data_IF_497100285629
#
_entry.id   IF_497100285629
#
_cell.length_a   1.000
_cell.length_b   1.000
_cell.length_c   1.000
_cell.angle_alpha   90.00
_cell.angle_beta   90.00
_cell.angle_gamma   90.00
#
_symmetry.space_group_name_H-M   'P 1'
#
loop_
_entity.id
_entity.type
_entity.pdbx_description
1 polymer ?
#
# COMPACT_ATOMS: atom_id res chain seq x y z
N UNK A 1 -7.22 -19.15 18.17
CA UNK A 1 -9.01 -18.58 17.14
C UNK A 1 -8.98 -17.34 16.42
N UNK A 2 -7.95 -17.65 15.25
CA UNK A 2 -8.02 -16.25 14.67
C UNK A 2 -9.49 -15.77 14.58
N UNK A 3 -9.85 -14.25 14.73
CA UNK A 3 -11.23 -13.54 14.80
C UNK A 3 -11.71 -14.00 13.10
N UNK A 4 -12.74 -14.19 12.83
CA UNK A 4 -13.49 -14.32 11.78
C UNK A 4 -13.52 -12.91 10.76
N UNK A 5 -12.64 -11.70 11.51
CA UNK A 5 -12.70 -10.61 10.89
C UNK A 5 -11.24 -10.78 9.58
N UNK A 6 -10.89 -11.51 10.42
CA UNK A 6 -9.38 -11.45 10.09
C UNK A 6 -9.06 -12.30 8.71
N UNK A 7 -9.99 -13.29 8.46
CA UNK A 7 -10.05 -14.27 7.64
C UNK A 7 -10.90 -13.49 6.28
N UNK A 8 -11.82 -12.53 6.93
CA UNK A 8 -12.47 -11.79 5.59
C UNK A 8 -11.80 -10.84 5.10
N UNK A 9 -11.01 -9.89 6.02
CA UNK A 9 -9.72 -9.10 5.63
C UNK A 9 -8.46 -9.52 4.56
N UNK A 10 -8.59 -10.94 5.33
CA UNK A 10 -7.21 -11.60 4.32
C UNK A 10 -7.97 -12.00 2.66
N UNK A 11 -9.05 -12.46 2.63
CA UNK A 11 -9.69 -12.60 1.48
C UNK A 11 -9.77 -11.58 0.17
N UNK A 12 -10.13 -10.32 1.46
CA UNK A 12 -10.41 -9.18 0.31
C UNK A 12 -8.81 -8.77 -0.22
N UNK A 13 -7.35 -8.77 0.75
CA UNK A 13 -6.27 -8.92 0.15
C UNK A 13 -5.97 -9.52 -0.93
N UNK A 14 -6.67 -10.24 -0.96
CA UNK A 14 -6.00 -11.67 -2.00
C UNK A 14 -6.73 -11.46 -3.26
N UNK A 15 -8.12 -11.10 -3.54
CA UNK A 15 -9.13 -10.37 -4.34
C UNK A 15 -8.28 -9.39 -4.95
N UNK A 16 -7.79 -8.39 -4.23
CA UNK A 16 -7.04 -7.24 -4.57
C UNK A 16 -5.98 -7.31 -5.60
N UNK A 17 -4.86 -8.47 -4.64
CA UNK A 17 -3.76 -8.79 -5.51
C UNK A 17 -4.26 -9.67 -6.75
N UNK A 18 -5.56 -10.03 -6.81
CA UNK A 18 -5.83 -10.93 -8.09
C UNK A 18 -6.04 -10.25 -9.14
N UNK A 19 -6.90 -9.33 -8.53
CA UNK A 19 -7.26 -7.73 -9.65
C UNK A 19 -6.02 -7.40 -10.35
N UNK A 20 -5.09 -7.13 -9.08
CA UNK A 20 -4.05 -6.11 -10.06
C UNK A 20 -3.04 -7.02 -10.43
N UNK A 21 -2.72 -8.49 -10.41
CA UNK A 21 -2.19 -9.46 -11.52
C UNK A 21 -2.86 -9.48 -12.35
N UNK A 22 -4.02 -9.69 -13.11
CA UNK A 22 -5.09 -10.01 -14.00
C UNK A 22 -4.95 -8.21 -14.71
N UNK A 23 -4.65 -7.31 -14.15
CA UNK A 23 -4.77 -6.18 -15.06
C UNK A 23 -3.49 -5.67 -15.40
N UNK A 24 -2.26 -6.57 -14.80
CA UNK A 24 -0.75 -6.87 -15.55
C UNK A 24 -0.98 -8.14 -16.37
N UNK A 25 -1.99 -8.64 -16.88
CA UNK A 25 -1.78 -9.79 -17.96
C UNK A 25 -1.30 -11.45 -17.61
N UNK A 26 -1.31 -11.50 -15.91
CA UNK A 26 -0.91 -12.38 -15.60
C UNK A 26 -1.84 -13.15 -16.11
N UNK A 27 -2.19 -14.74 -16.10
CA UNK A 27 -3.11 -15.72 -16.07
C UNK A 27 -3.64 -16.91 -14.98
N UNK A 28 -2.74 -16.94 -14.45
CA UNK A 28 -2.57 -17.28 -12.89
C UNK A 28 -1.33 -17.12 -11.86
N UNK A 29 -1.71 -17.80 -11.00
CA UNK A 29 -0.50 -17.78 -9.36
C UNK A 29 -0.17 -18.66 -8.93
N UNK A 30 0.69 -18.92 -8.15
CA UNK A 30 1.02 -19.87 -7.23
C UNK A 30 0.02 -19.38 -5.92
N UNK A 31 -0.73 -20.49 -4.84
CA UNK A 31 -1.68 -19.92 -4.49
C UNK A 31 -0.51 -19.59 -3.20
N UNK A 32 0.89 -19.91 -2.88
CA UNK A 32 1.60 -19.43 -1.93
C UNK A 32 2.04 -17.96 -2.12
N UNK A 33 2.31 -18.10 -3.64
CA UNK A 33 2.11 -15.86 -4.34
C UNK A 33 1.71 -14.97 -3.76
N UNK A 34 0.08 -15.71 -4.10
CA UNK A 34 -0.83 -14.61 -3.69
C UNK A 34 -1.41 -15.03 -2.31
N UNK A 35 -0.83 -15.60 -1.26
CA UNK A 35 -0.86 -15.48 -0.16
C UNK A 35 0.21 -14.30 0.36
N UNK A 36 1.21 -14.88 0.04
CA UNK A 36 2.62 -13.58 0.36
C UNK A 36 2.36 -12.96 -0.10
N UNK A 37 2.17 -12.37 -1.23
CA UNK A 37 1.56 -10.95 -1.80
C UNK A 37 0.61 -10.40 -0.77
N UNK A 38 -0.67 -10.93 -0.74
CA UNK A 38 -1.67 -10.39 0.21
C UNK A 38 -1.27 -10.02 1.57
N UNK A 39 -0.53 -10.88 2.26
CA UNK A 39 -0.02 -10.26 3.44
C UNK A 39 1.05 -9.04 3.50
N UNK A 40 1.99 -8.71 2.61
CA UNK A 40 2.99 -7.99 2.36
C UNK A 40 2.10 -6.65 2.12
N UNK A 41 0.83 -6.64 1.39
CA UNK A 41 0.08 -5.60 0.94
C UNK A 41 -0.48 -4.89 1.97
N UNK A 42 -0.65 -5.70 2.76
CA UNK A 42 -1.69 -5.93 4.19
C UNK A 42 -0.54 -4.66 4.95
N UNK A 43 0.43 -5.25 5.24
CA UNK A 43 1.82 -4.76 5.66
C UNK A 43 2.06 -3.58 5.32
N UNK A 44 2.02 -3.34 3.82
CA UNK A 44 2.55 -2.27 3.86
C UNK A 44 1.27 -0.87 3.85
N UNK A 45 0.70 -1.60 3.67
CA UNK A 45 -0.86 -0.28 4.33
C UNK A 45 -0.31 -0.05 5.82
N UNK A 46 -0.31 -1.14 6.58
CA UNK A 46 -0.23 -0.81 8.04
C UNK A 46 1.00 0.36 8.28
N UNK A 47 2.40 -0.07 7.42
CA UNK A 47 3.21 0.74 7.44
C UNK A 47 3.20 2.34 6.99
N UNK A 48 2.36 2.39 5.79
CA UNK A 48 2.05 3.58 5.61
C UNK A 48 1.13 4.51 6.93
N UNK A 49 0.39 3.90 7.28
CA UNK A 49 -0.68 4.71 8.45
C UNK A 49 0.05 4.70 9.68
N UNK A 50 1.12 3.60 10.32
CA UNK A 50 1.89 4.41 11.55
C UNK A 50 3.19 5.35 10.96
N UNK A 51 3.68 5.41 9.69
CA UNK A 51 4.24 6.52 8.97
C UNK A 51 3.06 7.49 9.63
N UNK A 52 2.63 8.04 9.05
CA UNK A 52 1.65 9.23 8.63
C UNK A 52 1.19 9.72 10.65
N UNK A 53 0.67 8.69 11.43
CA UNK A 53 0.43 9.05 12.52
C UNK A 53 1.53 9.44 13.27
N UNK A 54 2.70 8.80 13.07
CA UNK A 54 3.94 9.38 13.82
C UNK A 54 3.95 11.22 13.25
N UNK A 55 3.82 11.51 11.71
CA UNK A 55 3.81 12.66 11.45
C UNK A 55 2.79 13.85 12.03
N UNK A 56 1.51 13.31 12.03
CA UNK A 56 0.79 13.82 13.01
C UNK A 56 1.05 14.54 14.23
N UNK A 57 1.94 13.37 15.01
CA UNK A 57 2.03 13.50 16.90
C UNK A 57 3.58 14.27 16.38
N UNK A 58 4.06 14.48 15.55
CA UNK A 58 5.70 15.17 15.30
C UNK A 58 4.60 16.53 15.11
N UNK A 59 3.54 16.62 14.31
CA UNK A 59 2.87 18.26 14.44
C UNK A 59 1.81 18.85 15.26
N UNK A 60 1.95 17.80 16.39
CA UNK A 60 1.39 17.98 17.49
C UNK A 60 -0.29 18.21 17.50
N UNK A 61 -0.76 17.34 16.27
CA UNK A 61 -2.45 16.62 15.97
C UNK A 61 -2.29 15.02 16.15
N UNK A 62 -3.78 14.85 16.67
CA UNK A 62 -3.82 13.25 17.33
C UNK A 62 -4.74 12.96 15.58
N UNK A 63 -5.11 13.63 15.06
CA UNK A 63 -5.49 13.04 13.71
C UNK A 63 -5.01 13.09 12.41
N UNK A 64 -4.74 12.00 11.76
CA UNK A 64 -4.02 12.16 10.65
C UNK A 64 -4.88 13.20 9.62
N UNK A 65 -4.12 13.64 8.50
CA UNK A 65 -4.33 14.35 7.43
C UNK A 65 -3.62 13.75 5.87
N UNK A 66 -4.05 13.97 4.86
CA UNK A 66 -3.44 13.80 3.58
C UNK A 66 -2.19 14.04 3.62
N UNK A 67 -1.33 15.30 4.10
CA UNK A 67 -0.02 15.31 3.95
C UNK A 67 0.75 14.70 5.06
N UNK A 68 0.11 14.12 5.90
CA UNK A 68 0.87 12.85 6.80
C UNK A 68 1.25 11.69 6.09
N UNK A 69 0.08 11.28 4.89
CA UNK A 69 0.07 10.35 4.46
C UNK A 69 1.11 10.36 2.94
N UNK A 70 1.03 11.38 2.51
CA UNK A 70 1.98 11.81 1.66
C UNK A 70 3.48 11.43 2.07
N UNK A 71 3.58 11.84 3.20
CA UNK A 71 5.26 12.20 3.83
C UNK A 71 5.21 10.72 4.08
N UNK A 72 4.92 10.26 4.92
CA UNK A 72 4.56 8.74 5.01
C UNK A 72 4.67 7.97 3.44
N UNK A 73 4.47 8.01 2.78
CA UNK A 73 4.73 7.45 0.93
C UNK A 73 5.94 7.85 1.29
N UNK A 74 6.38 9.29 0.48
CA UNK A 74 7.71 10.09 0.18
C UNK A 74 8.90 9.07 1.20
N UNK A 75 8.57 8.88 2.48
CA UNK A 75 9.62 8.13 3.37
C UNK A 75 9.83 6.70 2.84
N UNK A 76 8.98 5.76 2.46
CA UNK A 76 8.81 4.70 2.26
C UNK A 76 9.38 4.18 0.79
N UNK A 77 8.92 5.35 0.29
CA UNK A 77 9.66 5.32 -0.91
C UNK A 77 11.10 5.17 -1.16
N UNK A 78 12.06 4.77 -2.41
CA UNK A 78 13.21 5.00 -2.85
C UNK A 78 13.85 5.71 -1.93
N UNK A 79 15.15 6.12 -2.05
CA UNK A 79 15.94 7.66 -1.49
C UNK A 79 15.55 8.64 -2.23
N UNK A 80 15.15 8.65 -3.49
CA UNK A 80 14.67 9.70 -4.32
C UNK A 80 13.30 10.21 -4.17
N UNK A 81 12.01 9.68 -3.57
CA UNK A 81 11.02 9.95 -3.52
C UNK A 81 10.21 9.29 -5.10
N UNK A 82 8.88 9.45 -5.56
CA UNK A 82 8.63 8.87 -6.76
C UNK A 82 8.31 10.14 -7.23
N UNK A 83 9.03 10.11 -8.05
CA UNK A 83 9.03 11.76 -8.49
C UNK A 83 7.97 11.58 -9.24
N UNK A 84 6.87 12.74 -8.83
CA UNK A 84 5.34 13.13 -9.32
C UNK A 84 3.92 12.39 -8.48
N UNK A 85 4.80 12.02 -7.09
CA UNK A 85 3.71 11.09 -6.38
C UNK A 85 2.18 12.01 -6.06
N UNK A 86 2.56 13.64 -5.98
CA UNK A 86 1.60 14.72 -6.05
C UNK A 86 0.82 14.88 -6.58
N UNK A 87 0.91 13.94 -8.87
CA UNK A 87 -0.23 14.02 -9.43
C UNK A 87 -1.36 12.83 -9.02
N UNK A 88 -2.14 13.72 -8.71
CA UNK A 88 -3.59 12.84 -8.31
C UNK A 88 -4.00 12.20 -10.06
N UNK A 89 -3.86 12.59 -11.31
CA UNK A 89 -4.12 11.98 -12.32
C UNK A 89 -3.55 11.27 -13.42
N UNK A 90 -2.91 10.82 -12.17
CA UNK A 90 -1.96 9.98 -12.87
C UNK A 90 -1.01 8.33 -12.01
N UNK A 91 -1.55 7.53 -12.19
CA UNK A 91 -1.12 6.15 -11.03
C UNK A 91 0.24 6.18 -11.54
N UNK A 92 0.50 5.41 -10.01
CA UNK A 92 1.90 5.44 -9.90
C UNK A 92 3.13 4.48 -10.41
N UNK A 93 2.45 3.69 -11.37
CA UNK A 93 3.22 2.89 -12.55
C UNK A 93 3.22 3.80 -13.64
N UNK A 94 2.73 4.65 -14.10
CA UNK A 94 2.88 5.43 -15.17
C UNK A 94 3.72 6.78 -15.03
N UNK A 95 4.61 6.43 -13.54
CA UNK A 95 5.18 7.73 -13.20
C UNK A 95 6.98 7.18 -13.72
N UNK A 96 6.87 6.30 -14.57
CA UNK A 96 8.55 5.80 -15.34
C UNK A 96 8.84 5.49 -14.28
N UNK A 97 8.72 5.77 -12.37
CA UNK A 97 9.72 5.18 -11.78
C UNK A 97 9.90 3.78 -11.02
N UNK A 98 8.92 3.05 -11.87
CA UNK A 98 8.17 1.55 -11.65
C UNK A 98 8.89 1.28 -13.37
N UNK A 99 10.41 0.41 -13.53
CA UNK A 99 10.50 -0.08 -14.44
C UNK A 99 10.56 -1.74 -14.57
#
# INVERSE_FOLDING_TARGET
KVAGGDEFAQAIAKIAVAQVCKSKGFQGFQQSALETMSDVIARYIMSIGKSANCYANLAGRAECNIFDVIQGLEDMGSAQGFTGASDIDHWLEDSGVVR
#
